data_IF_658839410396
#
_entry.id   IF_658839410396
#
_cell.length_a   1.000
_cell.length_b   1.000
_cell.length_c   1.000
_cell.angle_alpha   90.00
_cell.angle_beta   90.00
_cell.angle_gamma   90.00
#
_symmetry.space_group_name_H-M   'P 1'
#
loop_
_entity.id
_entity.type
_entity.pdbx_description
1 polymer ?
#
# COMPACT_ATOMS: atom_id res chain seq x y z
N UNK A 1 14.93 5.45 -2.80
CA UNK A 1 16.31 4.20 -3.18
C UNK A 1 15.60 2.66 -3.03
N UNK A 2 16.54 2.13 -2.83
CA UNK A 2 17.04 0.80 -2.42
C UNK A 2 16.21 0.28 -1.29
N UNK A 3 16.43 1.22 -0.18
CA UNK A 3 15.75 0.95 0.88
C UNK A 3 14.46 0.82 1.51
N UNK A 4 13.66 1.94 0.26
CA UNK A 4 11.85 2.03 0.62
C UNK A 4 11.82 0.22 0.44
N UNK A 5 12.92 -0.63 -0.08
CA UNK A 5 12.21 -2.25 -0.15
C UNK A 5 12.53 -3.01 1.06
N UNK A 6 13.18 -2.38 2.52
CA UNK A 6 13.45 -3.12 3.44
C UNK A 6 11.85 -2.11 4.21
N UNK A 7 10.93 -3.13 4.96
CA UNK A 7 9.62 -2.51 5.43
C UNK A 7 9.53 -1.60 6.46
N UNK A 8 10.72 -2.13 7.41
CA UNK A 8 10.85 -1.12 8.63
C UNK A 8 12.07 -0.51 8.62
N UNK A 9 12.78 0.44 7.42
CA UNK A 9 14.18 0.74 7.84
C UNK A 9 13.82 2.49 8.12
N UNK A 10 14.87 2.10 9.78
CA UNK A 10 14.73 3.09 11.17
C UNK A 10 16.28 3.39 10.91
N UNK A 11 17.23 2.96 10.17
CA UNK A 11 18.57 3.91 10.17
C UNK A 11 18.01 5.40 9.66
N UNK A 12 17.81 5.47 8.08
CA UNK A 12 17.54 6.84 7.74
C UNK A 12 19.02 7.49 7.99
N UNK A 13 19.84 7.16 6.80
CA UNK A 13 20.95 7.18 7.32
C UNK A 13 21.90 7.53 6.19
N UNK A 14 21.08 7.30 4.81
CA UNK A 14 21.84 7.52 3.64
C UNK A 14 21.15 9.00 2.93
N UNK A 15 22.17 9.50 1.66
CA UNK A 15 21.90 10.60 1.38
C UNK A 15 20.97 9.79 -0.48
N UNK A 16 19.84 10.55 -0.25
CA UNK A 16 19.04 10.32 -1.16
C UNK A 16 19.96 11.10 -2.15
N UNK A 17 19.58 9.87 -3.58
CA UNK A 17 20.12 10.83 -4.88
C UNK A 17 18.87 11.70 -6.04
N UNK A 18 19.22 12.15 -6.71
CA UNK A 18 18.35 12.49 -8.03
C UNK A 18 18.10 11.55 -8.69
N UNK A 19 16.39 11.05 -9.02
CA UNK A 19 15.81 9.65 -9.68
C UNK A 19 15.52 8.86 -8.23
N UNK A 20 15.87 9.13 -7.73
CA UNK A 20 15.64 7.87 -6.51
C UNK A 20 14.26 8.18 -5.89
N UNK A 21 12.97 7.38 -5.67
CA UNK A 21 11.93 7.41 -4.62
C UNK A 21 12.21 7.88 -2.75
N UNK A 22 11.28 8.06 -2.47
CA UNK A 22 11.41 8.23 -1.00
C UNK A 22 9.99 7.15 -0.70
N UNK A 23 9.83 6.35 0.10
CA UNK A 23 8.92 5.92 0.78
C UNK A 23 8.54 6.63 2.07
N UNK A 24 7.96 7.13 2.74
CA UNK A 24 7.84 7.86 3.90
C UNK A 24 6.65 7.37 4.48
N UNK A 25 6.37 7.19 6.09
CA UNK A 25 5.67 5.65 6.90
C UNK A 25 5.43 6.65 8.17
N UNK A 26 4.65 7.51 8.37
CA UNK A 26 4.03 7.89 9.11
C UNK A 26 2.91 8.37 9.84
N UNK A 27 2.73 8.77 11.02
CA UNK A 27 1.25 8.95 11.67
C UNK A 27 1.71 9.71 12.87
N UNK A 28 0.60 10.34 13.41
CA UNK A 28 0.22 10.88 14.57
C UNK A 28 -0.60 10.52 15.53
N UNK A 29 -0.53 10.90 16.71
CA UNK A 29 -1.60 9.95 17.84
C UNK A 29 -1.95 11.42 18.31
N UNK A 30 -3.47 11.42 18.55
CA UNK A 30 -4.08 12.62 19.03
C UNK A 30 -5.37 11.97 20.21
N UNK A 31 -5.24 11.75 20.95
CA UNK A 31 -6.33 11.83 22.03
C UNK A 31 -6.41 9.88 22.44
N UNK A 32 -4.57 9.31 22.53
CA UNK A 32 -4.51 7.72 22.69
C UNK A 32 -5.11 7.48 21.11
N UNK A 33 -5.51 7.84 19.93
CA UNK A 33 -5.76 7.53 18.93
C UNK A 33 -4.38 7.39 17.88
N UNK A 34 -4.13 6.16 17.17
CA UNK A 34 -3.14 6.55 16.21
C UNK A 34 -3.79 6.56 15.14
N UNK A 35 -2.71 7.26 13.88
CA UNK A 35 -3.05 7.42 12.71
C UNK A 35 -1.66 7.06 11.86
N UNK A 36 -1.77 6.56 10.81
CA UNK A 36 -1.15 5.88 9.91
C UNK A 36 -0.77 6.16 8.31
N UNK A 37 -0.12 6.23 7.65
CA UNK A 37 0.32 7.11 6.47
C UNK A 37 1.13 6.69 5.68
N UNK A 38 1.00 5.76 4.45
CA UNK A 38 2.25 5.62 3.89
C UNK A 38 2.30 7.01 2.64
N UNK A 39 3.25 7.53 2.30
CA UNK A 39 3.11 8.32 0.78
C UNK A 39 4.70 7.92 -0.18
N UNK A 40 4.73 7.37 -1.48
CA UNK A 40 6.51 7.30 -1.78
C UNK A 40 6.00 8.81 -3.68
N UNK A 41 6.90 9.42 -2.93
CA UNK A 41 7.17 10.88 -3.50
C UNK A 41 9.09 10.42 -4.77
N UNK A 42 8.73 11.23 -5.58
CA UNK A 42 10.26 11.12 -6.32
C UNK A 42 10.94 12.51 -5.71
N UNK A 43 12.37 12.13 -5.44
CA UNK A 43 12.99 13.11 -4.62
C UNK A 43 13.62 14.48 -6.14
N UNK A 44 13.41 13.63 -7.26
CA UNK A 44 13.46 15.04 -8.32
C UNK A 44 12.36 15.34 -8.57
N UNK A 45 11.41 15.26 -7.88
CA UNK A 45 9.67 16.22 -7.96
C UNK A 45 9.48 15.97 -9.43
N UNK A 46 9.66 14.70 -10.13
CA UNK A 46 9.25 13.53 -11.46
C UNK A 46 9.24 12.62 -10.83
N UNK A 47 8.54 11.48 -11.29
CA UNK A 47 8.53 10.10 -11.44
C UNK A 47 9.52 10.29 -12.95
N UNK A 48 9.97 9.06 -12.59
CA UNK A 48 10.35 8.09 -14.07
C UNK A 48 9.19 7.40 -14.45
N UNK A 49 9.21 7.13 -16.15
CA UNK A 49 8.38 6.18 -16.58
C UNK A 49 8.25 5.78 -15.93
N UNK A 50 8.90 4.23 -15.67
CA UNK A 50 8.75 2.94 -15.44
C UNK A 50 8.50 3.08 -13.51
N UNK A 51 8.63 4.18 -12.90
CA UNK A 51 8.58 4.52 -11.37
C UNK A 51 6.90 5.43 -11.32
N UNK A 52 6.51 5.92 -12.33
CA UNK A 52 4.78 5.97 -12.86
C UNK A 52 4.32 4.36 -12.86
N UNK A 53 4.38 3.69 -13.91
CA UNK A 53 4.16 2.37 -14.21
C UNK A 53 3.69 1.63 -12.35
N UNK A 54 4.34 1.43 -12.10
CA UNK A 54 5.21 0.81 -10.45
C UNK A 54 3.77 1.47 -10.04
N UNK A 55 3.92 2.74 -9.56
CA UNK A 55 2.89 3.66 -8.50
C UNK A 55 1.66 3.56 -8.83
N UNK A 56 1.13 3.75 -10.22
CA UNK A 56 -0.18 3.90 -10.65
C UNK A 56 -0.61 2.46 -10.68
N UNK A 57 -0.04 1.17 -10.78
CA UNK A 57 -0.37 -0.68 -10.56
C UNK A 57 -1.02 -0.40 -8.67
N UNK A 58 0.44 0.20 -8.07
CA UNK A 58 -0.05 -0.04 -6.21
C UNK A 58 -1.09 0.88 -6.44
N UNK A 59 -1.37 2.14 -6.74
CA UNK A 59 -2.57 3.22 -6.46
C UNK A 59 -3.93 1.96 -6.77
N UNK A 60 -4.13 1.57 -8.31
CA UNK A 60 -5.06 0.70 -8.42
C UNK A 60 -5.26 -0.70 -8.05
N UNK A 61 -4.20 -0.84 -6.84
CA UNK A 61 -4.58 -2.23 -5.75
C UNK A 61 -5.19 -1.25 -4.53
N UNK A 62 -4.64 -0.36 -3.91
CA UNK A 62 -5.15 0.42 -3.03
C UNK A 62 -6.88 0.93 -3.44
N UNK A 63 -6.47 1.34 -4.28
CA UNK A 63 -8.52 1.72 -4.68
C UNK A 63 -9.35 0.80 -4.64
N UNK A 64 -8.78 -0.39 -5.26
CA UNK A 64 -9.59 -1.74 -5.22
C UNK A 64 -9.51 -2.71 -3.72
N UNK A 65 -8.40 -2.10 -3.37
CA UNK A 65 -8.63 -2.74 -1.33
C UNK A 65 -9.34 -1.78 -0.87
N UNK A 66 -9.78 -0.48 -0.91
CA UNK A 66 -10.67 0.05 -0.88
C UNK A 66 -12.18 -0.38 -0.77
N UNK A 67 -12.75 -0.36 -2.33
CA UNK A 67 -13.87 -0.81 -2.18
C UNK A 67 -14.30 -2.54 -2.04
N UNK A 68 -13.47 -2.92 -1.73
CA UNK A 68 -13.19 -4.09 -1.65
C UNK A 68 -13.98 -4.72 -0.28
N UNK A 69 -13.49 -3.87 0.74
CA UNK A 69 -13.05 -3.26 2.43
C UNK A 69 -14.27 -3.47 2.80
N UNK A 70 -15.50 -4.25 3.15
CA UNK A 70 -16.43 -4.62 3.71
C UNK A 70 -17.18 -5.41 4.50
N UNK A 71 -18.35 -5.65 5.23
CA UNK A 71 -18.22 -6.49 6.16
C UNK A 71 -18.75 -7.70 5.63
N UNK A 72 -18.87 -8.06 4.56
CA UNK A 72 -19.29 -9.39 4.00
C UNK A 72 -17.61 -10.42 3.80
N UNK A 73 -16.59 -9.85 4.33
CA UNK A 73 -15.62 -10.27 4.02
C UNK A 73 -14.81 -10.61 5.43
N UNK A 74 -14.04 -11.38 5.85
CA UNK A 74 -13.16 -11.13 7.01
C UNK A 74 -11.70 -11.08 6.70
N UNK A 75 -10.80 -10.71 7.32
CA UNK A 75 -9.66 -10.13 7.42
C UNK A 75 -8.35 -11.16 6.43
N UNK A 76 -8.99 -12.41 6.28
CA UNK A 76 -8.34 -13.61 5.43
C UNK A 76 -8.57 -13.46 4.23
N UNK A 77 -10.29 -13.19 3.92
CA UNK A 77 -10.73 -13.47 2.74
C UNK A 77 -10.32 -12.11 2.03
N UNK A 78 -10.41 -10.78 2.40
CA UNK A 78 -9.76 -9.70 2.01
C UNK A 78 -8.31 -9.69 1.36
N UNK A 79 -7.37 -10.40 2.85
CA UNK A 79 -5.86 -9.95 1.91
C UNK A 79 -5.63 -11.44 0.68
N UNK A 80 -6.54 -12.64 0.25
CA UNK A 80 -6.96 -13.30 -0.66
C UNK A 80 -7.12 -12.92 -1.82
N UNK A 81 -8.13 -11.87 -1.58
CA UNK A 81 -8.92 -11.03 -3.17
C UNK A 81 -7.83 -9.89 -3.52
N UNK A 82 -7.28 -9.22 -2.50
CA UNK A 82 -5.91 -8.32 -2.52
C UNK A 82 -4.55 -8.88 -3.47
N UNK A 83 -4.08 -10.29 -3.11
CA UNK A 83 -3.36 -11.01 -3.86
C UNK A 83 -3.80 -11.55 -5.00
N UNK A 84 -5.21 -11.54 -5.61
CA UNK A 84 -5.33 -12.14 -6.94
C UNK A 84 -5.09 -10.50 -7.89
N UNK A 85 -5.63 -9.36 -6.99
CA UNK A 85 -5.82 -7.85 -7.72
C UNK A 85 -3.90 -7.82 -8.04
N UNK A 86 -3.40 -8.12 -7.27
CA UNK A 86 -1.92 -7.35 -6.92
C UNK A 86 -1.17 -8.50 -8.29
N UNK A 87 -1.75 -9.80 -8.00
CA UNK A 87 -0.73 -10.86 -9.14
C UNK A 87 -1.37 -10.40 -11.10
N UNK A 88 -2.41 -9.78 -10.80
CA UNK A 88 -2.87 -9.38 -11.91
C UNK A 88 -2.27 -7.78 -12.14
N UNK A 89 -1.77 -7.38 -11.49
CA UNK A 89 -0.75 -5.59 -11.94
C UNK A 89 0.45 -6.13 -12.38
N UNK A 90 0.75 -7.15 -10.91
CA UNK A 90 2.25 -7.74 -11.42
C UNK A 90 3.12 -8.77 -12.72
N UNK A 91 1.44 -8.81 -13.05
CA UNK A 91 1.59 -9.55 -14.56
C UNK A 91 1.14 -8.65 -15.40
N UNK A 92 0.63 -7.60 -15.19
CA UNK A 92 1.20 -6.08 -16.31
C UNK A 92 2.01 -5.48 -16.39
N UNK A 93 2.71 -5.18 -15.08
CA UNK A 93 3.89 -5.12 -15.17
C UNK A 93 5.47 -5.61 -15.45
N UNK A 94 4.67 -6.90 -16.24
CA UNK A 94 6.17 -7.68 -16.06
C UNK A 94 7.19 -8.49 -15.33
N UNK A 95 6.38 -8.50 -14.32
CA UNK A 95 7.11 -8.85 -13.09
C UNK A 95 6.32 -10.45 -12.71
N UNK A 96 5.50 -10.52 -13.25
CA UNK A 96 5.05 -12.03 -12.93
C UNK A 96 4.84 -13.07 -14.33
N UNK A 97 4.75 -13.92 -14.73
CA UNK A 97 4.54 -14.45 -15.72
C UNK A 97 3.04 -15.40 -15.27
N UNK A 98 2.02 -14.61 -16.65
CA UNK A 98 0.78 -15.71 -16.49
C UNK A 98 0.68 -16.88 -16.27
N UNK A 99 1.35 -17.81 -16.87
CA UNK A 99 1.45 -19.10 -16.87
C UNK A 99 1.84 -19.98 -15.44
N UNK A 100 2.74 -19.11 -15.07
CA UNK A 100 3.80 -19.34 -13.76
C UNK A 100 2.71 -19.15 -12.98
N UNK A 101 1.83 -18.33 -12.49
CA UNK A 101 0.75 -17.90 -11.50
C UNK A 101 -0.64 -18.47 -11.45
N UNK A 102 -0.66 -19.16 -12.86
CA UNK A 102 -1.69 -20.21 -12.80
C UNK A 102 -1.32 -21.50 -12.52
N UNK A 103 -0.46 -21.70 -12.50
CA UNK A 103 0.48 -23.35 -11.84
C UNK A 103 0.81 -23.18 -10.69
N UNK A 104 1.07 -22.03 -9.39
CA UNK A 104 1.51 -21.92 -8.24
C UNK A 104 0.67 -22.29 -7.53
N UNK A 105 1.90 -22.82 -6.45
CA UNK A 105 0.93 -23.44 -5.04
C UNK A 105 0.39 -22.52 -4.09
N UNK A 106 -0.81 -22.72 -4.09
CA UNK A 106 -2.01 -21.51 -3.24
C UNK A 106 -1.33 -21.32 -2.09
N UNK A 107 -0.75 -22.15 -1.49
CA UNK A 107 0.09 -21.58 -0.13
C UNK A 107 1.10 -20.89 -0.03
N UNK A 108 1.95 -20.45 -1.47
CA UNK A 108 3.18 -19.75 -1.31
C UNK A 108 3.16 -18.77 -2.82
N UNK A 109 1.69 -18.11 -2.58
CA UNK A 109 1.64 -17.19 -3.99
C UNK A 109 2.67 -16.17 -4.59
N UNK A 110 2.94 -16.52 -5.94
CA UNK A 110 4.15 -15.74 -6.42
C UNK A 110 3.95 -13.90 -6.10
N UNK A 111 3.11 -13.38 -5.60
CA UNK A 111 3.11 -11.94 -5.85
C UNK A 111 3.61 -12.01 -3.94
N UNK A 112 3.94 -12.64 -3.56
CA UNK A 112 4.35 -12.65 -2.36
C UNK A 112 6.36 -12.23 -2.22
N UNK A 113 6.45 -12.32 -3.29
CA UNK A 113 7.67 -11.90 -3.97
C UNK A 113 8.25 -10.12 -4.10
N UNK A 114 6.99 -9.29 -4.19
CA UNK A 114 7.04 -8.42 -4.57
C UNK A 114 5.83 -7.40 -3.65
N UNK A 115 4.93 -8.08 -3.17
CA UNK A 115 3.74 -7.51 -1.94
C UNK A 115 3.99 -8.81 -0.64
N UNK A 116 5.02 -8.65 0.28
CA UNK A 116 5.02 -9.64 1.14
C UNK A 116 4.81 -9.75 2.63
N UNK A 117 3.62 -8.70 2.71
CA UNK A 117 2.99 -8.14 3.68
C UNK A 117 1.87 -8.47 3.73
N UNK A 118 0.66 -7.79 4.85
CA UNK A 118 -0.45 -8.11 4.67
C UNK A 118 -1.24 -6.45 3.83
N UNK A 119 -2.58 -6.90 3.49
CA UNK A 119 -2.58 -5.75 2.83
C UNK A 119 -3.46 -4.38 3.44
N UNK A 120 -3.19 -4.83 5.06
CA UNK A 120 -3.32 -3.69 6.10
C UNK A 120 -3.57 -4.25 7.67
N UNK A 121 -4.02 -3.43 8.63
CA UNK A 121 -4.39 -3.68 10.13
C UNK A 121 -5.22 -2.88 10.85
N UNK A 122 -5.50 -3.42 11.91
CA UNK A 122 -6.54 -2.42 12.66
C UNK A 122 -5.38 -1.23 12.82
N UNK A 123 -6.61 -0.42 13.12
CA UNK A 123 -5.84 1.10 13.80
C UNK A 123 -6.62 1.24 15.13
N UNK A 124 -5.82 1.52 15.96
CA UNK A 124 -6.68 2.28 17.13
C UNK A 124 -5.56 2.80 18.39
N UNK A 125 -6.00 2.13 19.44
CA UNK A 125 -5.00 2.87 20.97
C UNK A 125 -3.21 2.64 19.84
N UNK A 126 -2.56 1.30 19.59
CA UNK A 126 -2.11 0.90 19.50
C UNK A 126 -2.24 1.35 17.62
N UNK A 127 -1.26 1.17 16.96
CA UNK A 127 -0.80 1.78 15.97
C UNK A 127 -1.02 0.26 14.71
N UNK A 128 -0.38 -0.75 15.32
CA UNK A 128 -1.13 -2.10 14.79
C UNK A 128 -1.88 -3.05 16.31
N UNK A 129 -2.96 -2.19 15.96
CA UNK A 129 -3.89 -2.95 17.04
C UNK A 129 -4.51 -4.31 17.00
N UNK A 130 -5.34 -4.58 18.24
CA UNK A 130 -5.94 -5.71 18.17
C UNK A 130 -7.02 -6.01 17.08
N UNK A 131 -7.50 -7.17 16.84
CA UNK A 131 -8.37 -7.53 16.12
C UNK A 131 -8.89 -8.79 15.34
N UNK A 132 -9.99 -9.34 15.42
CA UNK A 132 -10.38 -10.92 14.47
C UNK A 132 -10.09 -10.51 13.55
N UNK A 133 -9.33 -11.97 12.30
CA UNK A 133 -8.86 -12.08 11.57
C UNK A 133 -9.83 -12.98 10.92
N UNK A 134 -10.47 -13.68 11.71
CA UNK A 134 -11.26 -15.11 11.11
C UNK A 134 -12.85 -14.23 11.28
N UNK A 135 -13.29 -13.51 11.98
CA UNK A 135 -14.68 -12.74 11.70
C UNK A 135 -14.75 -12.48 10.35
N UNK A 136 -15.83 -11.26 10.47
CA UNK A 136 -16.19 -10.59 9.45
C UNK A 136 -15.88 -8.97 10.36
N UNK A 137 -15.14 -7.99 8.71
CA UNK A 137 -15.20 -6.53 9.50
C UNK A 137 -16.48 -6.18 9.54
N UNK A 138 -16.39 -5.40 10.49
CA UNK A 138 -17.75 -4.52 11.05
C UNK A 138 -17.93 -3.30 10.88
N UNK A 139 -18.96 -2.83 11.05
CA UNK A 139 -19.04 -1.37 11.23
C UNK A 139 -18.26 -0.94 12.38
N UNK A 140 -17.95 0.55 12.51
CA UNK A 140 -17.16 0.75 13.57
C UNK A 140 -15.34 0.67 13.42
N UNK A 141 -15.01 -0.75 12.39
CA UNK A 141 -13.72 -0.92 12.33
C UNK A 141 -12.87 0.32 11.59
N UNK A 142 -11.87 0.93 12.10
CA UNK A 142 -10.83 0.97 11.64
C UNK A 142 -9.51 0.68 11.19
N UNK A 143 -9.17 1.04 10.00
CA UNK A 143 -8.13 0.20 9.42
C UNK A 143 -7.22 0.54 8.48
N UNK A 144 -6.01 0.19 8.35
CA UNK A 144 -5.16 0.44 7.33
C UNK A 144 -5.68 -0.23 5.75
N UNK A 145 -5.47 0.55 5.08
CA UNK A 145 -5.06 0.07 3.36
C UNK A 145 -3.86 0.28 2.96
N UNK A 146 -3.02 -0.26 2.63
CA UNK A 146 -1.68 -0.08 2.46
C UNK A 146 -0.57 -0.98 1.93
N UNK A 147 -1.33 -1.75 0.57
CA UNK A 147 -0.42 -2.38 -0.36
C UNK A 147 0.34 -1.84 -0.92
N UNK A 148 1.90 -2.45 -1.41
CA UNK A 148 2.98 -2.35 -1.11
C UNK A 148 3.62 -3.10 -2.57
N UNK A 149 4.18 -2.25 -3.79
CA UNK A 149 5.32 -3.12 -4.94
C UNK A 149 6.96 -3.18 -4.25
N UNK A 150 7.55 -4.00 -3.98
CA UNK A 150 8.87 -3.85 -3.69
C UNK A 150 9.53 -4.65 -5.01
N UNK A 151 10.39 -4.20 -5.40
CA UNK A 151 11.01 -4.40 -6.40
C UNK A 151 12.45 -4.07 -6.04
N UNK A 152 13.52 -4.99 -5.55
CA UNK A 152 14.93 -4.53 -5.44
C UNK A 152 15.67 -4.47 -6.26
N UNK A 153 15.77 -5.24 -7.71
CA UNK A 153 16.67 -5.40 -8.59
C UNK A 153 16.07 -3.84 -9.38
N UNK A 154 15.29 -2.79 -9.15
CA UNK A 154 15.17 -1.94 -10.29
C UNK A 154 14.84 -0.61 -8.99
N UNK A 155 15.55 -0.74 -7.63
CA UNK A 155 15.57 -0.03 -6.46
C UNK A 155 14.10 0.72 -6.20
N UNK A 156 12.84 -0.03 -6.51
CA UNK A 156 11.80 0.75 -6.69
C UNK A 156 11.18 0.02 -5.16
N UNK A 157 10.70 0.69 -4.32
CA UNK A 157 9.82 0.31 -3.03
C UNK A 157 8.60 1.28 -3.36
N UNK A 158 7.51 1.42 -3.27
CA UNK A 158 5.87 2.01 -3.39
C UNK A 158 5.01 1.33 -2.21
N UNK A 159 4.62 2.24 -1.48
CA UNK A 159 3.86 1.83 -0.54
C UNK A 159 2.99 3.26 -0.50
N UNK A 160 1.60 3.18 -0.67
CA UNK A 160 0.09 3.82 -0.74
C UNK A 160 -0.35 3.24 0.49
N UNK A 161 -1.11 4.33 1.70
CA UNK A 161 -1.89 3.76 3.05
C UNK A 161 -2.78 4.83 2.67
N UNK A 162 -3.71 4.53 3.70
CA UNK A 162 -4.63 4.97 3.79
C UNK A 162 -5.11 4.63 5.23
N UNK A 163 -6.26 5.55 5.85
CA UNK A 163 -7.17 4.74 7.03
C UNK A 163 -8.33 4.95 6.75
N UNK A 164 -8.81 3.83 6.96
CA UNK A 164 -10.15 3.52 6.33
C UNK A 164 -11.41 3.25 7.74
N UNK A 165 -12.09 3.97 7.88
CA UNK A 165 -13.39 3.39 8.65
C UNK A 165 -14.38 3.49 8.15
N UNK A 166 -15.06 1.92 8.22
CA UNK A 166 -16.33 0.99 7.81
C UNK A 166 -17.36 2.03 8.79
N UNK A 167 -18.20 2.08 7.68
CA UNK A 167 -19.73 3.10 8.04
C UNK A 167 -20.77 2.34 7.29
N UNK A 168 -21.83 2.24 8.06
CA UNK A 168 -23.07 1.40 7.08
C UNK A 168 -23.25 2.22 5.71
N UNK A 169 -22.97 3.22 5.85
CA UNK A 169 -23.21 4.25 4.67
C UNK A 169 -21.48 4.05 3.71
N UNK A 170 -20.82 3.18 3.78
CA UNK A 170 -19.80 2.92 2.75
C UNK A 170 -18.43 3.58 3.54
N UNK A 171 -17.43 3.11 2.98
CA UNK A 171 -15.80 3.01 3.95
C UNK A 171 -15.42 4.53 3.66
N UNK A 172 -14.90 5.51 4.73
CA UNK A 172 -14.86 6.90 4.85
C UNK A 172 -13.07 6.65 4.94
N UNK A 173 -12.68 7.16 3.44
CA UNK A 173 -11.49 7.09 3.32
C UNK A 173 -10.77 8.53 4.91
N UNK A 174 -9.97 8.80 5.87
CA UNK A 174 -9.77 9.51 6.44
C UNK A 174 -8.41 10.65 6.40
N UNK A 175 -8.05 10.02 4.96
CA UNK A 175 -7.01 11.14 4.33
C UNK A 175 -7.15 11.61 2.71
N UNK A 176 -8.30 11.48 2.68
CA UNK A 176 -9.08 11.66 1.66
C UNK A 176 -8.62 13.27 0.92
N UNK A 177 -8.00 14.07 1.31
CA UNK A 177 -7.76 15.49 1.34
C UNK A 177 -5.88 15.23 1.20
N UNK A 178 -5.39 14.15 1.28
CA UNK A 178 -4.11 14.12 0.77
C UNK A 178 -3.39 13.54 -0.16
N UNK A 179 -2.72 14.08 -0.69
CA UNK A 179 -2.11 14.20 -2.41
C UNK A 179 -2.03 12.67 -2.71
N UNK A 180 -2.47 11.67 -3.66
CA UNK A 180 -2.33 10.44 -3.55
C UNK A 180 -2.14 10.01 -5.43
N UNK A 181 -2.34 10.94 -6.40
CA UNK A 181 -2.07 10.36 -7.67
C UNK A 181 -0.86 11.11 -8.06
N UNK A 182 -0.27 10.69 -8.89
CA UNK A 182 1.29 11.02 -9.26
C UNK A 182 1.04 12.24 -9.68
N UNK A 183 0.20 12.98 -10.68
CA UNK A 183 -0.01 14.28 -10.57
C UNK A 183 -0.19 15.23 -10.02
N UNK A 184 -1.10 15.04 -8.45
CA UNK A 184 -1.24 15.77 -7.28
C UNK A 184 0.41 15.84 -6.67
N UNK A 185 1.18 14.74 -6.39
CA UNK A 185 2.62 14.60 -5.89
C UNK A 185 3.43 15.14 -7.09
N UNK A 186 3.51 15.31 -8.21
CA UNK A 186 4.00 16.27 -9.39
C UNK A 186 3.85 17.79 -8.96
N UNK A 187 2.97 18.07 -9.07
CA UNK A 187 2.46 19.15 -9.33
C UNK A 187 2.90 19.98 -7.41
N UNK A 188 2.74 19.39 -6.33
CA UNK A 188 3.14 19.88 -5.08
C UNK A 188 4.21 19.83 -4.98
N UNK A 189 5.11 18.96 -5.40
CA UNK A 189 6.50 18.98 -5.50
C UNK A 189 6.94 20.00 -6.50
N UNK A 190 6.99 20.18 -7.91
CA UNK A 190 7.36 21.27 -8.84
C UNK A 190 6.49 22.63 -8.53
N UNK A 191 5.90 23.02 -7.01
CA UNK A 191 5.25 24.26 -6.74
C UNK A 191 4.47 25.11 -7.57
N UNK A 192 3.65 24.02 -8.62
CA UNK A 192 2.69 24.80 -10.01
C UNK A 192 1.52 24.59 -9.48
#
# INVERSE_FOLDING_TARGET
GKNACILHYGENNNIVQAGDLILMDFGVEYANYAADLSRTIPVSGKFSPRQKEVYNACLRIQKAGIELFNTSLSLIEYNAEIGKITESELIQLGLLDKIAVKNQNPNAPLYKKYFMHGAGHFLGIDVHDVGPRYEKIQYGNLFTIEPGIYIPAENIGIRIEDNIHVTPEGNVNLMHDIPVTVEEIEDIMLGS
#
